data_IF_337191546272
#
_entry.id   IF_337191546272
#
_cell.length_a   1.000
_cell.length_b   1.000
_cell.length_c   1.000
_cell.angle_alpha   90.00
_cell.angle_beta   90.00
_cell.angle_gamma   90.00
#
_symmetry.space_group_name_H-M   'P 1'
#
loop_
_entity.id
_entity.type
_entity.pdbx_description
1 polymer ?
#
# COMPACT_ATOMS: atom_id res chain seq x y z
N UNK A 1 75.03 11.37 -31.46
CA UNK A 1 73.80 10.37 -31.37
C UNK A 1 73.25 11.18 -29.86
N UNK A 2 72.37 11.75 -29.89
CA UNK A 2 71.34 12.32 -29.07
C UNK A 2 70.21 11.35 -29.33
N UNK A 3 70.14 10.89 -27.67
CA UNK A 3 69.17 10.28 -27.44
C UNK A 3 67.46 11.42 -26.86
N UNK A 4 66.50 11.20 -27.36
CA UNK A 4 65.36 12.06 -27.35
C UNK A 4 64.68 11.19 -26.13
N UNK A 5 64.17 11.62 -24.87
CA UNK A 5 63.46 11.02 -24.05
C UNK A 5 62.29 11.60 -23.97
N UNK A 6 61.00 10.50 -24.45
CA UNK A 6 59.85 10.90 -24.62
C UNK A 6 58.87 10.63 -23.21
N UNK A 7 58.84 11.73 -22.75
CA UNK A 7 57.94 12.28 -21.45
C UNK A 7 56.22 11.42 -21.93
N UNK A 8 56.21 10.47 -21.18
CA UNK A 8 54.89 9.75 -21.02
C UNK A 8 53.55 10.70 -19.98
N UNK A 9 53.06 11.43 -20.42
CA UNK A 9 52.32 12.34 -19.15
C UNK A 9 51.05 11.41 -19.43
N UNK A 10 50.66 10.52 -18.25
CA UNK A 10 49.45 9.81 -17.95
C UNK A 10 48.53 10.96 -17.49
N UNK A 11 47.46 11.28 -17.70
CA UNK A 11 45.99 11.65 -17.39
C UNK A 11 45.50 10.94 -16.65
N UNK A 12 45.27 11.07 -15.15
CA UNK A 12 44.82 10.82 -14.18
C UNK A 12 43.31 11.22 -14.28
N UNK A 13 42.10 10.88 -15.22
CA UNK A 13 41.03 11.61 -15.57
C UNK A 13 40.24 11.29 -13.57
N UNK A 14 40.36 12.34 -13.23
CA UNK A 14 39.38 12.58 -12.01
C UNK A 14 38.06 12.46 -11.91
N UNK A 15 37.13 11.28 -12.20
CA UNK A 15 35.57 11.07 -12.45
C UNK A 15 34.75 11.75 -10.82
N UNK A 16 34.81 12.96 -11.09
CA UNK A 16 33.86 13.55 -10.09
C UNK A 16 32.42 12.86 -10.16
N UNK A 17 32.23 12.07 -9.25
CA UNK A 17 30.93 11.65 -8.70
C UNK A 17 29.94 12.92 -8.39
N UNK A 18 29.10 13.35 -9.18
CA UNK A 18 28.17 14.25 -8.74
C UNK A 18 27.37 13.23 -7.80
N UNK A 19 27.25 13.19 -6.43
CA UNK A 19 26.39 13.30 -5.59
C UNK A 19 25.18 14.31 -5.60
N UNK A 20 24.52 13.65 -5.95
CA UNK A 20 22.82 14.15 -6.43
C UNK A 20 22.99 14.04 -4.98
N UNK A 21 22.33 15.33 -4.15
CA UNK A 21 21.53 15.30 -2.49
C UNK A 21 20.17 15.30 -2.95
N UNK A 22 20.39 14.14 -2.10
CA UNK A 22 18.40 14.07 -2.01
C UNK A 22 17.80 15.37 -1.49
N UNK A 23 16.88 15.69 -2.50
CA UNK A 23 15.89 16.68 -1.88
C UNK A 23 15.27 16.77 -0.76
N UNK A 24 15.40 17.10 0.37
CA UNK A 24 14.42 16.49 1.81
C UNK A 24 13.04 17.22 1.44
N UNK A 25 12.16 17.04 1.76
CA UNK A 25 10.58 17.23 1.42
C UNK A 25 10.65 18.32 2.69
N UNK A 26 9.90 19.70 2.73
CA UNK A 26 9.42 20.41 3.35
C UNK A 26 8.92 19.95 4.83
N UNK A 27 9.48 21.29 5.39
CA UNK A 27 9.57 20.74 6.87
C UNK A 27 7.50 21.24 7.03
N UNK A 28 7.22 20.48 8.13
CA UNK A 28 5.51 20.66 8.34
C UNK A 28 5.59 21.06 9.80
N UNK A 29 4.03 22.01 10.00
CA UNK A 29 4.07 23.23 11.43
C UNK A 29 3.93 21.33 12.44
N UNK A 30 4.37 21.68 13.57
CA UNK A 30 4.22 21.14 14.86
C UNK A 30 2.87 21.35 15.10
N UNK A 31 1.80 20.86 14.58
CA UNK A 31 0.03 20.83 15.48
C UNK A 31 0.06 19.85 15.77
N UNK A 32 -1.03 19.76 17.49
CA UNK A 32 -1.58 18.58 17.62
C UNK A 32 -2.30 18.46 16.71
N UNK A 33 -2.84 16.79 16.95
CA UNK A 33 -3.43 16.30 15.60
C UNK A 33 -4.55 15.18 16.77
N UNK A 34 -6.05 15.39 15.89
CA UNK A 34 -7.02 14.48 16.61
C UNK A 34 -7.87 14.20 15.26
N UNK A 35 -7.95 12.98 15.10
CA UNK A 35 -8.32 12.12 14.10
C UNK A 35 -10.07 12.76 13.76
N UNK A 36 -10.46 13.07 12.65
CA UNK A 36 -12.00 13.52 12.20
C UNK A 36 -12.46 11.96 12.38
N UNK A 37 -12.12 10.83 11.79
CA UNK A 37 -13.19 9.83 11.96
C UNK A 37 -12.54 8.40 12.13
N UNK A 38 -12.66 7.88 13.06
CA UNK A 38 -12.90 6.72 13.79
C UNK A 38 -13.14 5.41 13.33
N UNK A 39 -11.93 4.46 12.86
CA UNK A 39 -11.92 3.01 12.67
C UNK A 39 -13.11 1.83 13.09
N UNK A 40 -13.62 0.93 12.65
CA UNK A 40 -14.30 0.46 14.02
C UNK A 40 -14.30 -0.48 14.97
N UNK A 41 -13.40 -0.67 15.06
CA UNK A 41 -12.81 -1.51 16.21
C UNK A 41 -12.56 -0.24 17.46
N UNK A 42 -12.11 0.98 16.95
CA UNK A 42 -11.95 2.06 18.02
C UNK A 42 -13.18 2.72 18.20
N UNK A 43 -13.86 2.70 17.56
CA UNK A 43 -15.07 3.65 17.60
C UNK A 43 -16.09 3.04 19.01
N UNK A 44 -16.29 4.17 19.82
CA UNK A 44 -17.08 3.89 21.02
C UNK A 44 -18.22 3.06 21.08
N UNK A 45 -19.21 3.04 19.82
CA UNK A 45 -20.15 2.26 19.70
C UNK A 45 -19.67 0.86 18.79
N UNK A 46 -18.97 0.30 18.95
CA UNK A 46 -18.20 -1.19 18.10
C UNK A 46 -18.58 -1.88 19.01
N UNK A 47 -18.38 -1.68 20.82
CA UNK A 47 -18.55 -2.96 21.50
C UNK A 47 -20.53 -2.90 21.83
N UNK A 48 -21.27 -2.23 21.58
CA UNK A 48 -22.59 -2.49 21.56
C UNK A 48 -22.96 -2.84 19.89
N UNK A 49 -22.20 -2.46 19.16
CA UNK A 49 -23.08 -3.23 17.88
C UNK A 49 -22.44 -5.01 17.53
N UNK A 50 -20.97 -5.18 18.02
CA UNK A 50 -20.33 -6.18 18.46
C UNK A 50 -21.20 -8.03 19.13
N UNK A 51 -22.11 -6.88 20.64
CA UNK A 51 -23.63 -7.50 21.28
C UNK A 51 -24.45 -8.34 20.44
N UNK A 52 -24.33 -7.51 18.82
CA UNK A 52 -25.49 -8.04 17.93
C UNK A 52 -25.18 -9.56 17.44
N UNK A 53 -23.89 -9.94 17.18
CA UNK A 53 -23.11 -10.96 16.68
C UNK A 53 -24.02 -12.01 17.03
N UNK A 54 -24.24 -13.40 16.42
CA UNK A 54 -24.43 -14.55 16.53
C UNK A 54 -23.28 -15.08 17.10
N UNK A 55 -22.04 -14.83 16.84
CA UNK A 55 -20.82 -15.41 17.38
C UNK A 55 -20.01 -13.90 17.72
N UNK A 56 -19.85 -13.13 18.43
CA UNK A 56 -18.91 -12.39 19.01
C UNK A 56 -17.53 -12.57 18.34
N UNK A 57 -16.62 -11.69 17.79
CA UNK A 57 -15.26 -12.15 17.56
C UNK A 57 -14.50 -12.28 18.71
N UNK A 58 -13.72 -13.46 18.69
CA UNK A 58 -12.42 -13.17 19.87
C UNK A 58 -12.02 -12.05 19.80
N UNK A 59 -11.87 -11.31 21.10
CA UNK A 59 -11.05 -10.31 21.15
C UNK A 59 -9.87 -10.80 20.91
N UNK A 60 -8.70 -10.09 19.82
CA UNK A 60 -7.71 -10.07 19.53
C UNK A 60 -7.10 -9.67 21.05
N UNK A 61 -6.47 -10.44 21.42
CA UNK A 61 -5.32 -10.45 22.45
C UNK A 61 -4.03 -9.77 21.54
N UNK A 62 -3.85 -8.75 21.93
CA UNK A 62 -2.90 -7.72 21.57
C UNK A 62 -1.83 -7.85 20.25
N UNK A 63 -2.33 -8.83 19.31
CA UNK A 63 -1.31 -8.94 17.77
C UNK A 63 -1.71 -8.10 16.81
N UNK A 64 -2.60 -7.47 16.94
CA UNK A 64 -2.71 -6.24 15.39
C UNK A 64 -1.42 -5.32 15.41
N UNK A 65 -0.75 -5.63 14.50
CA UNK A 65 0.03 -4.54 13.99
C UNK A 65 -0.90 -3.57 13.46
N UNK A 66 -0.74 -2.05 14.74
CA UNK A 66 -1.61 -1.28 14.19
C UNK A 66 -0.90 -0.56 13.22
N UNK A 67 -1.94 -0.03 11.94
CA UNK A 67 -0.94 1.27 11.89
C UNK A 67 -0.92 2.27 13.07
N UNK A 68 -0.44 3.35 13.31
CA UNK A 68 -0.28 4.50 13.73
C UNK A 68 -1.38 4.88 14.35
N UNK A 69 -2.32 4.40 15.43
CA UNK A 69 -3.94 4.68 16.18
C UNK A 69 -3.77 3.20 16.53
N UNK A 70 -4.10 1.80 16.44
CA UNK A 70 -4.30 0.98 17.28
C UNK A 70 -3.73 0.80 18.60
N UNK A 71 -4.86 0.23 19.16
CA UNK A 71 -4.58 0.05 20.58
C UNK A 71 -3.15 -0.62 21.14
N UNK A 72 -2.16 0.53 21.31
CA UNK A 72 -0.73 -0.19 21.44
C UNK A 72 -0.76 -1.29 22.31
N UNK A 73 0.21 -1.95 22.28
CA UNK A 73 1.31 -3.01 23.12
C UNK A 73 1.19 -1.93 24.16
N UNK A 74 0.97 -2.31 25.26
CA UNK A 74 1.03 -2.20 26.87
C UNK A 74 1.99 -2.47 27.35
N UNK A 75 3.07 -1.46 27.05
CA UNK A 75 4.25 -1.15 27.88
C UNK A 75 5.57 -0.65 27.06
N UNK A 76 5.11 -0.09 26.46
CA UNK A 76 6.73 0.60 25.30
C UNK A 76 6.34 2.11 24.99
N UNK A 77 7.03 3.20 24.81
CA UNK A 77 6.90 4.56 23.77
C UNK A 77 7.32 4.19 22.41
N UNK A 78 5.62 4.45 21.66
CA UNK A 78 5.94 4.11 20.46
C UNK A 78 7.11 4.29 19.57
N UNK A 79 7.87 3.56 19.00
CA UNK A 79 9.08 3.45 18.16
C UNK A 79 9.22 4.69 17.39
N UNK A 80 9.92 5.52 18.10
CA UNK A 80 10.08 6.91 17.22
C UNK A 80 9.57 7.10 15.38
N UNK A 81 8.81 7.09 14.87
CA UNK A 81 8.79 7.69 13.22
C UNK A 81 9.98 7.51 12.75
N UNK A 82 10.14 6.45 12.03
CA UNK A 82 11.92 6.72 11.36
C UNK A 82 12.02 8.04 10.17
N UNK A 83 13.05 8.48 10.79
CA UNK A 83 12.68 9.90 9.89
C UNK A 83 13.10 9.65 8.22
N UNK A 84 13.52 10.51 8.14
CA UNK A 84 14.37 10.30 6.35
C UNK A 84 16.02 9.66 6.03
N UNK A 85 15.32 8.50 5.73
CA UNK A 85 16.91 7.21 5.32
C UNK A 85 17.38 8.23 4.40
N UNK A 86 18.80 7.81 4.66
CA UNK A 86 19.63 7.65 3.35
C UNK A 86 19.52 6.27 2.73
N UNK A 87 19.31 6.90 1.30
CA UNK A 87 19.27 5.03 0.44
C UNK A 87 19.80 5.42 -0.61
N UNK A 88 20.26 4.10 -1.08
CA UNK A 88 20.75 4.45 -3.01
C UNK A 88 20.06 2.93 -3.16
N UNK A 89 19.63 3.15 -4.47
CA UNK A 89 18.94 2.20 -5.57
C UNK A 89 19.95 1.64 -5.91
N UNK A 90 20.24 -0.08 -6.19
CA UNK A 90 20.84 -0.85 -6.86
C UNK A 90 19.93 -0.84 -7.85
N UNK A 91 20.83 -1.10 -8.72
CA UNK A 91 20.20 -1.93 -10.65
C UNK A 91 19.23 -3.03 -9.82
N UNK A 92 18.11 -3.71 -10.47
CA UNK A 92 17.45 -4.69 -10.09
C UNK A 92 16.79 -4.73 -11.88
N UNK A 93 17.48 -6.08 -13.14
CA UNK A 93 17.82 -5.60 -14.49
C UNK A 93 15.93 -5.84 -14.57
N UNK A 94 15.29 -5.29 -15.69
CA UNK A 94 14.20 -5.06 -15.92
C UNK A 94 13.38 -4.38 -15.02
N UNK A 95 13.49 -3.94 -13.80
CA UNK A 95 12.77 -3.68 -12.30
C UNK A 95 12.97 -1.79 -13.06
N UNK A 96 14.11 -1.42 -12.02
CA UNK A 96 14.61 -0.39 -12.36
C UNK A 96 16.13 -0.15 -12.31
N UNK A 97 16.63 0.96 -12.91
CA UNK A 97 18.04 1.00 -13.15
C UNK A 97 19.15 1.51 -12.02
N UNK A 98 20.08 1.42 -11.76
CA UNK A 98 20.81 1.74 -10.54
C UNK A 98 21.05 3.93 -10.79
N UNK A 99 20.73 4.30 -9.26
CA UNK A 99 21.07 5.51 -9.08
C UNK A 99 19.61 6.24 -9.24
N UNK A 100 18.70 5.72 -9.67
CA UNK A 100 17.23 6.39 -9.66
C UNK A 100 17.21 7.21 -8.22
N UNK A 101 16.31 8.24 -8.06
CA UNK A 101 16.08 9.03 -7.13
C UNK A 101 14.68 8.98 -7.02
N UNK A 102 13.87 8.62 -5.43
CA UNK A 102 12.69 9.17 -5.18
C UNK A 102 12.99 11.01 -5.33
N UNK A 103 11.22 10.88 -5.65
CA UNK A 103 10.84 12.49 -6.13
C UNK A 103 9.74 12.88 -4.88
N UNK A 104 9.75 13.50 -4.13
CA UNK A 104 9.20 14.02 -3.31
C UNK A 104 7.88 14.58 -4.11
N UNK A 105 6.34 14.55 -3.98
CA UNK A 105 5.35 14.87 -4.53
C UNK A 105 4.10 16.13 -3.71
N UNK A 106 4.29 15.22 -2.98
CA UNK A 106 3.08 15.66 -1.84
C UNK A 106 3.48 15.19 -0.38
N UNK A 107 2.70 15.84 0.96
CA UNK A 107 2.40 15.31 1.88
C UNK A 107 1.28 15.80 2.97
N UNK A 108 0.99 15.70 4.01
CA UNK A 108 -0.12 16.53 4.92
C UNK A 108 0.09 16.09 6.25
N UNK A 109 -0.07 16.73 7.08
CA UNK A 109 0.09 16.16 8.39
C UNK A 109 -1.44 16.06 9.11
N UNK A 110 -1.75 15.01 9.89
CA UNK A 110 -3.03 15.09 10.75
C UNK A 110 -3.31 14.76 10.02
N UNK A 111 -2.96 13.14 9.15
CA UNK A 111 -4.03 12.21 8.63
C UNK A 111 -2.98 11.34 8.05
N UNK A 112 -3.79 9.74 8.49
CA UNK A 112 -3.41 8.65 8.13
C UNK A 112 -3.99 8.40 6.48
N UNK A 113 -2.78 8.18 5.77
CA UNK A 113 -3.66 7.72 4.24
C UNK A 113 -3.18 6.39 4.09
N UNK A 114 -3.71 5.74 3.31
CA UNK A 114 -3.56 3.93 3.49
C UNK A 114 -3.28 3.77 1.70
N UNK A 115 -5.01 3.98 0.91
CA UNK A 115 -4.63 3.31 -0.58
C UNK A 115 -3.88 4.93 -1.32
N UNK A 116 -3.35 3.58 -2.46
CA UNK A 116 -3.05 5.02 -3.40
C UNK A 116 -3.46 4.01 -4.71
N UNK A 117 -3.85 4.48 -5.85
CA UNK A 117 -4.17 4.27 -7.20
C UNK A 117 -4.09 5.66 -8.37
N UNK A 118 -3.36 4.85 -9.30
CA UNK A 118 -3.33 5.94 -10.61
C UNK A 118 -4.30 5.84 -11.70
N UNK A 119 -5.57 6.76 -11.58
CA UNK A 119 -6.55 7.23 -12.40
C UNK A 119 -6.47 8.27 -13.58
N UNK A 120 -6.54 9.00 -14.19
CA UNK A 120 -7.27 9.58 -15.67
C UNK A 120 -5.71 10.65 -14.94
N UNK A 121 -4.53 10.56 -14.96
CA UNK A 121 -3.84 11.52 -15.11
C UNK A 121 -3.76 12.27 -13.62
N UNK A 122 -3.83 11.80 -12.78
CA UNK A 122 -3.94 12.13 -11.36
C UNK A 122 -3.48 10.61 -10.48
N UNK A 123 -3.38 10.81 -9.19
CA UNK A 123 -2.88 9.83 -8.06
C UNK A 123 -4.17 9.88 -7.10
N UNK A 124 -5.18 8.87 -7.12
CA UNK A 124 -5.91 9.05 -5.95
C UNK A 124 -5.21 8.54 -4.68
N UNK A 125 -5.78 9.38 -3.45
CA UNK A 125 -5.55 8.90 -2.07
C UNK A 125 -6.41 8.90 -0.99
N UNK A 126 -6.15 7.67 -1.00
CA UNK A 126 -7.15 7.26 0.52
C UNK A 126 -7.07 8.11 1.81
N UNK A 127 -7.67 9.07 2.40
CA UNK A 127 -7.89 9.93 3.79
C UNK A 127 -8.46 9.34 5.00
N UNK A 128 -7.84 8.29 5.31
CA UNK A 128 -8.22 7.43 6.52
C UNK A 128 -9.20 8.52 7.75
N UNK A 129 -8.77 9.58 8.09
CA UNK A 129 -8.50 10.06 9.41
C UNK A 129 -9.67 11.44 8.81
N UNK A 130 -9.43 11.89 7.51
CA UNK A 130 -10.50 12.64 7.08
C UNK A 130 -11.42 11.98 6.36
N UNK A 131 -11.39 10.51 5.96
CA UNK A 131 -12.78 10.26 5.74
C UNK A 131 -13.02 10.98 3.79
N UNK A 132 -11.66 10.86 3.75
CA UNK A 132 -12.45 11.22 2.06
C UNK A 132 -11.11 10.63 1.37
N UNK A 133 -11.44 10.71 -0.17
CA UNK A 133 -10.57 10.77 -1.14
C UNK A 133 -9.98 11.60 -2.24
N UNK A 134 -8.30 12.08 -1.84
CA UNK A 134 -7.82 13.16 -2.64
C UNK A 134 -7.14 12.85 -4.21
N UNK A 135 -7.84 13.34 -4.94
CA UNK A 135 -6.93 13.25 -6.47
C UNK A 135 -5.42 14.28 -6.53
N UNK A 136 -4.20 13.60 -6.67
CA UNK A 136 -3.01 14.55 -6.75
C UNK A 136 -2.59 14.36 -8.13
N UNK A 137 -2.33 15.75 -8.46
CA UNK A 137 -1.51 15.63 -10.07
C UNK A 137 0.09 15.55 -9.81
N UNK A 138 0.66 15.99 -10.86
CA UNK A 138 1.88 15.83 -11.27
C UNK A 138 3.07 16.53 -10.60
N UNK A 139 2.18 17.32 -10.19
CA UNK A 139 2.60 19.11 -9.02
C UNK A 139 2.32 18.57 -7.82
N UNK A 140 1.73 17.87 -7.63
CA UNK A 140 1.38 18.00 -5.96
C UNK A 140 -0.03 18.58 -5.78
N UNK A 141 -0.41 18.76 -6.57
CA UNK A 141 -1.81 20.07 -6.02
C UNK A 141 -2.98 19.00 -5.90
N UNK A 142 -3.58 19.37 -5.09
CA UNK A 142 -5.04 18.37 -4.32
C UNK A 142 -6.14 18.86 -4.73
N UNK A 143 -7.14 17.58 -4.80
CA UNK A 143 -9.39 18.07 -5.06
C UNK A 143 -9.41 17.04 -4.31
N UNK A 144 -10.08 17.16 -3.33
CA UNK A 144 -10.99 16.06 -3.31
C UNK A 144 -11.97 15.59 -4.01
N UNK A 145 -11.47 14.16 -4.51
CA UNK A 145 -12.29 13.46 -5.61
C UNK A 145 -13.40 12.60 -4.75
N UNK A 146 -13.36 11.93 -3.56
CA UNK A 146 -14.61 11.71 -3.18
C UNK A 146 -14.60 12.10 -1.54
N UNK A 147 -16.12 12.56 -1.09
CA UNK A 147 -16.56 12.79 0.25
C UNK A 147 -16.84 11.53 0.98
N UNK A 148 -17.03 11.83 2.68
CA UNK A 148 -17.54 10.43 3.21
C UNK A 148 -17.49 9.29 2.77
N UNK A 149 -16.14 8.75 3.12
CA UNK A 149 -15.79 7.59 2.73
C UNK A 149 -15.46 6.51 4.09
N UNK A 150 -16.04 6.91 5.18
CA UNK A 150 -16.18 6.31 6.36
C UNK A 150 -15.15 5.58 6.92
N UNK A 151 -14.01 6.47 6.66
CA UNK A 151 -12.49 6.25 7.05
C UNK A 151 -12.43 5.26 6.36
N UNK A 152 -12.18 5.40 4.90
CA UNK A 152 -11.92 4.62 3.37
C UNK A 152 -10.41 4.64 3.12
N UNK A 153 -9.93 3.16 3.62
CA UNK A 153 -8.51 2.87 2.98
C UNK A 153 -8.58 2.28 1.97
N UNK A 154 -8.08 0.91 1.63
CA UNK A 154 -7.47 0.43 0.48
C UNK A 154 -8.53 0.80 -0.66
N UNK A 155 -7.62 1.22 -2.00
CA UNK A 155 -8.06 1.49 -3.21
C UNK A 155 -8.09 0.63 -4.24
N UNK A 156 -8.70 0.02 -5.25
CA UNK A 156 -8.22 -0.84 -6.47
C UNK A 156 -9.40 -0.45 -7.58
N UNK A 157 -9.08 -0.56 -8.76
CA UNK A 157 -9.83 -0.23 -9.50
C UNK A 157 -10.13 -1.58 -11.11
N UNK A 158 -11.05 -2.05 -11.60
CA UNK A 158 -11.36 -3.01 -11.98
C UNK A 158 -10.71 -3.06 -13.32
N UNK A 159 -10.80 -3.87 -14.32
CA UNK A 159 -10.38 -3.70 -15.75
C UNK A 159 -11.59 -3.17 -16.23
N UNK A 160 -12.48 -2.97 -15.89
CA UNK A 160 -13.72 -2.10 -16.58
C UNK A 160 -13.54 -0.99 -16.31
N UNK A 161 -12.70 -0.39 -15.64
CA UNK A 161 -13.19 0.79 -14.86
C UNK A 161 -13.83 1.20 -13.56
N UNK A 162 -14.64 0.39 -13.08
CA UNK A 162 -15.00 0.45 -11.67
C UNK A 162 -14.17 0.47 -10.59
N UNK A 163 -14.00 1.63 -9.49
CA UNK A 163 -12.95 2.09 -8.33
C UNK A 163 -14.01 1.79 -7.22
N UNK A 164 -13.41 0.85 -6.62
CA UNK A 164 -13.44 -0.04 -5.16
C UNK A 164 -13.01 0.58 -4.05
N UNK A 165 -13.38 0.72 -2.50
CA UNK A 165 -12.76 1.26 -1.20
C UNK A 165 -13.38 0.07 -0.41
N UNK A 166 -12.36 -0.25 0.43
CA UNK A 166 -12.72 -0.55 1.65
C UNK A 166 -13.28 0.93 2.62
N UNK A 167 -14.30 0.40 4.07
CA UNK A 167 -14.66 1.68 4.38
C UNK A 167 -14.22 0.93 5.95
N UNK A 168 -13.69 1.60 7.01
CA UNK A 168 -13.59 0.95 7.98
C UNK A 168 -14.29 1.14 8.85
N UNK A 169 -15.05 2.31 9.25
CA UNK A 169 -15.80 3.14 10.33
C UNK A 169 -16.65 1.65 10.41
N UNK A 170 -18.02 2.08 11.75
CA UNK A 170 -18.42 1.38 11.93
C UNK A 170 -20.05 0.91 10.71
N UNK A 171 -19.89 -0.52 10.85
CA UNK A 171 -20.33 -0.89 10.15
C UNK A 171 -19.64 -1.05 8.50
N UNK A 172 -18.30 -1.77 8.54
CA UNK A 172 -17.20 -1.73 8.08
C UNK A 172 -17.81 -2.29 6.55
N UNK A 173 -17.27 -1.87 5.09
CA UNK A 173 -17.98 -2.61 4.21
C UNK A 173 -17.35 -2.38 2.94
N UNK A 174 -17.48 -2.77 1.73
CA UNK A 174 -16.60 -2.89 0.54
C UNK A 174 -17.50 -1.68 -0.36
N UNK A 175 -17.37 -0.58 -0.50
CA UNK A 175 -18.22 0.25 -1.48
C UNK A 175 -17.87 0.35 -2.69
N UNK A 176 -18.16 0.84 -3.90
CA UNK A 176 -17.76 0.63 -5.17
C UNK A 176 -18.31 2.26 -5.30
N UNK A 177 -17.07 2.95 -5.59
CA UNK A 177 -16.96 5.05 -5.76
C UNK A 177 -17.69 5.19 -7.32
N UNK A 178 -17.14 4.57 -8.16
CA UNK A 178 -17.04 4.70 -9.51
C UNK A 178 -17.80 3.08 -10.50
N UNK A 179 -18.65 3.54 -11.71
CA UNK A 179 -19.33 5.05 -12.08
C UNK A 179 -19.91 5.76 -11.20
N UNK A 180 -21.00 4.43 -9.96
CA UNK A 180 -21.46 5.14 -9.05
C UNK A 180 -21.33 4.40 -7.80
N UNK A 181 -21.45 5.64 -6.95
CA UNK A 181 -21.43 5.11 -5.24
C UNK A 181 -22.46 4.31 -5.35
N UNK A 182 -22.09 2.80 -4.73
CA UNK A 182 -22.97 1.94 -4.47
C UNK A 182 -22.32 0.76 -3.42
N UNK A 183 -22.98 0.48 -2.34
CA UNK A 183 -22.43 -0.81 -1.82
C UNK A 183 -22.56 -1.94 -2.05
N UNK A 184 -21.55 -2.71 -2.46
CA UNK A 184 -21.18 -3.77 -2.43
C UNK A 184 -21.72 -4.87 -1.87
N UNK A 185 -20.30 -4.92 -0.61
CA UNK A 185 -20.74 -5.86 0.83
C UNK A 185 -20.78 -5.36 1.85
N UNK A 186 -21.97 -5.60 2.83
CA UNK A 186 -21.39 -5.28 4.48
C UNK A 186 -21.63 -6.35 5.46
N UNK A 187 -21.98 -7.66 4.62
CA UNK A 187 -22.26 -8.44 5.51
C UNK A 187 -21.33 -9.88 5.12
N UNK A 188 -21.59 -11.08 6.06
CA UNK A 188 -20.58 -11.93 5.99
C UNK A 188 -21.81 -12.97 6.88
N UNK A 189 -22.88 -14.22 6.43
CA UNK A 189 -23.34 -15.17 6.84
C UNK A 189 -24.83 -14.23 7.52
N UNK A 190 -24.73 -13.52 7.23
CA UNK A 190 -25.83 -12.64 7.39
C UNK A 190 -26.24 -11.79 8.53
N UNK A 191 -24.40 -11.38 8.72
CA UNK A 191 -24.04 -10.23 9.94
C UNK A 191 -23.26 -9.40 9.65
N UNK A 192 -23.08 -8.34 10.05
CA UNK A 192 -22.35 -7.18 9.72
C UNK A 192 -20.73 -8.36 9.96
N UNK A 193 -20.07 -6.98 8.92
CA UNK A 193 -18.68 -7.61 9.04
C UNK A 193 -18.16 -7.22 9.95
N UNK A 194 -18.30 -6.33 10.68
CA UNK A 194 -17.61 -5.94 11.99
C UNK A 194 -17.77 -7.25 13.15
N UNK A 195 -18.82 -8.13 12.87
CA UNK A 195 -18.60 -9.13 13.59
C UNK A 195 -17.75 -10.84 13.24
N UNK A 196 -16.97 -10.24 12.07
CA UNK A 196 -15.64 -11.00 11.59
C UNK A 196 -14.33 -10.20 12.98
N UNK A 197 -14.58 -9.47 13.24
CA UNK A 197 -13.43 -8.68 14.22
C UNK A 197 -12.15 -8.15 13.14
N UNK A 198 -11.75 -7.78 13.64
CA UNK A 198 -10.52 -6.81 13.15
C UNK A 198 -10.83 -5.96 12.29
N UNK A 199 -10.00 -5.13 11.45
CA UNK A 199 -10.23 -3.64 10.39
C UNK A 199 -10.17 -4.76 9.37
N UNK A 200 -11.28 -4.12 8.64
CA UNK A 200 -11.09 -4.35 7.05
C UNK A 200 -10.18 -3.28 6.26
N UNK A 201 -8.85 -4.30 5.68
CA UNK A 201 -8.09 -4.21 5.39
C UNK A 201 -7.60 -3.20 3.96
N UNK A 202 -7.43 -4.44 3.03
CA UNK A 202 -6.83 -4.22 1.94
C UNK A 202 -7.99 -4.41 0.77
N UNK A 203 -7.88 -4.45 -0.69
CA UNK A 203 -8.59 -4.83 -1.96
C UNK A 203 -7.96 -5.14 -3.02
N UNK A 204 -8.51 -5.84 -3.88
CA UNK A 204 -8.29 -5.62 -5.13
C UNK A 204 -9.67 -6.35 -6.03
N UNK A 205 -9.82 -5.98 -7.40
CA UNK A 205 -11.22 -6.03 -8.06
C UNK A 205 -10.55 -7.18 -8.68
N UNK A 206 -11.58 -7.78 -9.50
CA UNK A 206 -11.66 -8.38 -10.62
C UNK A 206 -12.20 -7.96 -11.52
N UNK A 207 -12.05 -8.45 -12.75
CA UNK A 207 -13.04 -8.38 -13.88
C UNK A 207 -14.56 -8.34 -14.35
N UNK A 208 -15.15 -9.27 -13.42
CA UNK A 208 -16.51 -9.62 -13.12
C UNK A 208 -17.47 -9.07 -12.29
N UNK A 209 -16.38 -7.76 -11.21
CA UNK A 209 -17.45 -6.69 -10.86
C UNK A 209 -17.28 -7.39 -9.13
N UNK A 210 -16.51 -8.64 -8.69
CA UNK A 210 -16.43 -8.46 -7.42
C UNK A 210 -14.94 -7.94 -7.03
N UNK A 211 -14.60 -8.28 -5.84
CA UNK A 211 -13.38 -7.36 -4.95
C UNK A 211 -13.13 -8.97 -4.15
N UNK A 212 -11.59 -9.31 -4.19
CA UNK A 212 -11.02 -10.15 -3.00
C UNK A 212 -10.55 -8.40 -1.94
N UNK A 213 -10.64 -9.38 -0.48
CA UNK A 213 -9.73 -8.14 0.40
C UNK A 213 -9.65 -9.03 1.49
N UNK A 214 -8.93 -8.31 2.44
CA UNK A 214 -8.41 -9.15 3.55
C UNK A 214 -9.32 -8.24 4.70
N UNK A 215 -9.60 -8.95 5.92
CA UNK A 215 -9.72 -8.44 7.59
C UNK A 215 -9.75 -9.90 8.01
N UNK A 216 -8.46 -9.93 8.62
CA UNK A 216 -8.13 -11.39 9.92
C UNK A 216 -8.41 -12.58 8.58
N UNK A 217 -8.75 -12.52 7.74
CA UNK A 217 -8.60 -13.32 6.45
C UNK A 217 -8.89 -12.93 5.31
N UNK A 218 -8.92 -14.16 4.05
CA UNK A 218 -9.23 -13.48 2.88
C UNK A 218 -10.93 -14.04 2.54
N UNK A 219 -11.23 -13.27 1.71
CA UNK A 219 -12.64 -12.66 1.70
C UNK A 219 -12.55 -12.42 -0.04
N UNK A 220 -13.73 -12.96 -0.71
CA UNK A 220 -14.41 -12.43 -1.97
C UNK A 220 -15.64 -12.49 -2.09
N UNK A 221 -15.98 -10.89 -1.84
CA UNK A 221 -17.85 -10.29 -2.55
C UNK A 221 -17.69 -10.43 -3.47
N UNK A 222 -18.59 -11.27 -4.30
CA UNK A 222 -19.15 -11.33 -5.62
C UNK A 222 -19.44 -10.09 -6.43
N UNK A 223 -20.14 -9.75 -7.88
CA UNK A 223 -20.81 -8.89 -8.30
C UNK A 223 -22.29 -8.60 -7.20
N UNK A 224 -22.07 -9.76 -7.08
CA UNK A 224 -23.92 -9.28 -5.92
C UNK A 224 -23.61 -9.67 -5.01
N UNK A 225 -22.42 -9.47 -4.32
CA UNK A 225 -22.55 -8.69 -2.89
C UNK A 225 -22.44 -10.19 -1.91
N UNK A 226 -22.54 -11.66 -2.38
CA UNK A 226 -21.65 -12.70 -1.49
C UNK A 226 -20.61 -12.74 -1.64
N UNK A 227 -20.13 -12.79 -0.09
CA UNK A 227 -19.38 -12.83 1.02
C UNK A 227 -18.68 -14.34 0.93
N UNK A 228 -17.76 -15.01 0.60
CA UNK A 228 -17.35 -16.19 1.08
C UNK A 228 -15.45 -16.19 1.70
N UNK A 229 -15.56 -16.44 2.93
CA UNK A 229 -13.89 -16.49 3.25
C UNK A 229 -12.93 -17.56 2.87
N UNK A 230 -11.83 -17.25 2.62
CA UNK A 230 -10.50 -18.22 2.40
C UNK A 230 -9.46 -18.38 3.05
N UNK A 231 -8.64 -19.26 3.01
CA UNK A 231 -7.61 -19.24 3.34
C UNK A 231 -7.77 -20.22 5.51
N UNK A 232 -6.56 -20.78 5.57
CA UNK A 232 -6.51 -20.74 6.76
C UNK A 232 -5.09 -21.01 7.50
N UNK A 233 -4.88 -20.43 8.43
CA UNK A 233 -3.39 -19.90 9.28
C UNK A 233 -3.07 -19.00 8.88
N UNK A 234 -4.00 -18.02 8.14
CA UNK A 234 -2.81 -16.97 7.81
C UNK A 234 -3.23 -15.09 8.24
N UNK A 235 -2.49 -15.00 8.28
CA UNK A 235 -2.69 -12.94 9.45
C UNK A 235 -2.45 -12.23 7.70
N UNK A 236 -3.55 -11.96 6.99
CA UNK A 236 -3.23 -11.09 5.78
C UNK A 236 -3.02 -9.51 5.71
N UNK A 237 -2.61 -8.98 5.00
CA UNK A 237 -2.44 -7.75 4.77
C UNK A 237 -2.86 -7.32 3.80
N UNK A 238 -1.35 -7.08 2.95
CA UNK A 238 -1.98 -6.92 1.34
C UNK A 238 -2.40 -7.96 0.28
N UNK A 239 -2.97 -7.43 -0.73
CA UNK A 239 -3.55 -8.41 -1.64
C UNK A 239 -3.39 -7.65 -3.16
N UNK A 240 -3.03 -8.60 -3.96
CA UNK A 240 -2.79 -8.37 -5.16
C UNK A 240 -3.57 -9.51 -6.36
N UNK A 241 -4.04 -9.03 -7.34
CA UNK A 241 -4.93 -10.69 -8.58
C UNK A 241 -3.69 -10.20 -9.52
N UNK A 242 -3.33 -11.46 -9.81
CA UNK A 242 -2.48 -11.12 -10.96
C UNK A 242 -3.02 -10.84 -12.44
N UNK A 243 -2.49 -10.75 -13.43
CA UNK A 243 -2.97 -10.18 -14.34
C UNK A 243 -4.26 -10.35 -15.45
N UNK A 244 -3.56 -12.06 -15.13
CA UNK A 244 -4.79 -12.72 -16.06
C UNK A 244 -5.49 -13.28 -15.15
N UNK A 245 -5.80 -12.59 -13.57
CA UNK A 245 -6.52 -13.12 -12.87
C UNK A 245 -6.60 -14.27 -12.22
N UNK A 246 -5.80 -15.28 -12.53
CA UNK A 246 -5.54 -16.80 -11.97
C UNK A 246 -4.58 -16.75 -11.29
N UNK A 247 -4.18 -15.87 -10.29
CA UNK A 247 -3.18 -16.05 -9.00
C UNK A 247 -3.53 -14.90 -7.92
N UNK A 248 -4.19 -15.68 -6.76
CA UNK A 248 -4.14 -13.87 -5.86
C UNK A 248 -3.01 -14.43 -5.21
N UNK A 249 -2.24 -12.75 -4.88
CA UNK A 249 -0.94 -13.05 -3.76
C UNK A 249 -1.95 -12.28 -2.66
N UNK A 250 -0.83 -12.84 -1.56
CA UNK A 250 -1.32 -12.10 0.06
C UNK A 250 -0.62 -11.98 0.51
N UNK A 251 -0.08 -10.78 1.37
CA UNK A 251 0.64 -10.79 2.59
C UNK A 251 0.53 -11.36 3.52
N UNK A 252 1.36 -12.71 4.40
CA UNK A 252 0.80 -12.89 5.32
C UNK A 252 2.10 -12.96 6.43
N UNK A 253 2.30 -11.70 7.46
CA UNK A 253 3.41 -11.44 8.10
C UNK A 253 4.85 -11.05 7.03
N UNK A 254 5.54 -12.16 7.27
CA UNK A 254 7.19 -12.59 6.28
C UNK A 254 6.83 -13.28 5.44
N UNK A 255 5.83 -13.70 4.99
CA UNK A 255 5.38 -14.78 4.01
C UNK A 255 4.80 -13.50 2.97
N UNK A 256 4.57 -14.44 1.64
CA UNK A 256 3.39 -14.05 0.64
C UNK A 256 2.46 -15.45 0.27
N UNK A 257 1.27 -15.50 0.36
CA UNK A 257 0.63 -16.80 0.11
C UNK A 257 -0.06 -16.66 -1.15
N UNK A 258 -0.19 -17.37 -1.99
CA UNK A 258 -0.53 -17.28 -3.26
C UNK A 258 -2.76 -18.67 -3.48
N UNK A 259 -3.29 -18.31 -3.68
CA UNK A 259 -4.47 -18.92 -4.21
C UNK A 259 -4.51 -19.29 -5.82
N UNK A 260 -5.08 -20.04 -5.92
CA UNK A 260 -5.33 -20.47 -7.53
C UNK A 260 -6.83 -19.50 -7.79
N UNK A 261 -7.29 -19.25 -8.77
CA UNK A 261 -8.35 -18.24 -8.48
C UNK A 261 -8.95 -19.33 -9.50
N UNK A 262 -10.08 -19.70 -8.91
CA UNK A 262 -11.43 -20.74 -9.98
C UNK A 262 -11.74 -19.40 -11.30
N UNK A 263 -12.83 -20.40 -12.05
CA UNK A 263 -13.84 -19.14 -13.19
C UNK A 263 -14.99 -18.26 -12.15
N UNK A 264 -15.02 -19.04 -11.22
CA UNK A 264 -16.68 -18.44 -10.56
C UNK A 264 -15.93 -17.17 -9.40
N UNK A 265 -14.67 -17.66 -8.93
CA UNK A 265 -14.10 -16.14 -8.54
C UNK A 265 -13.57 -17.27 -7.10
N UNK A 266 -13.66 -18.39 -7.07
CA UNK A 266 -13.54 -18.94 -5.85
C UNK A 266 -11.74 -19.60 -5.65
N UNK A 267 -11.61 -19.47 -4.22
CA UNK A 267 -10.24 -19.72 -4.79
C UNK A 267 -9.55 -21.45 -3.42
N UNK A 268 -8.69 -21.75 -4.22
CA UNK A 268 -8.00 -23.41 -3.62
C UNK A 268 -6.90 -23.11 -4.12
N UNK A 269 -6.14 -23.91 -3.67
CA UNK A 269 -4.55 -24.53 -3.46
C UNK A 269 -3.45 -22.98 -2.62
N UNK A 270 -4.59 -22.72 -1.87
CA UNK A 270 -3.30 -21.97 -0.73
C UNK A 270 -2.16 -22.79 -0.67
N UNK A 271 -0.63 -21.63 -1.12
CA UNK A 271 0.35 -22.31 -0.86
C UNK A 271 1.15 -21.02 -0.55
N UNK A 272 2.68 -21.40 0.17
CA UNK A 272 2.93 -19.97 0.46
C UNK A 272 4.18 -20.18 -0.68
N UNK A 273 4.12 -18.36 -1.45
CA UNK A 273 4.81 -18.11 -2.62
C UNK A 273 6.01 -17.82 -2.28
N UNK A 274 6.44 -16.94 -1.55
CA UNK A 274 7.77 -16.11 -0.71
C UNK A 274 7.89 -16.18 0.50
N UNK A 275 9.09 -16.14 0.88
CA UNK A 275 9.71 -15.46 2.24
C UNK A 275 10.24 -14.27 1.51
N UNK A 276 9.74 -12.97 2.49
CA UNK A 276 9.98 -11.52 2.06
C UNK A 276 11.31 -11.94 3.18
N UNK A 277 12.34 -10.87 2.57
CA UNK A 277 13.31 -10.84 3.12
C UNK A 277 13.88 -9.60 4.12
N UNK A 278 12.97 -8.49 3.62
CA UNK A 278 13.25 -7.04 4.16
C UNK A 278 12.34 -6.67 5.47
N UNK A 279 11.38 -7.43 5.60
CA UNK A 279 10.47 -7.58 6.65
C UNK A 279 9.05 -7.83 6.73
N UNK A 280 8.38 -7.41 7.41
CA UNK A 280 6.43 -8.23 7.19
C UNK A 280 6.25 -6.97 6.06
N UNK A 281 5.27 -7.88 5.01
CA UNK A 281 5.01 -7.42 4.32
C UNK A 281 3.45 -6.18 5.03
N UNK A 282 3.26 -5.00 3.91
CA UNK A 282 2.15 -4.12 3.90
C UNK A 282 1.05 -4.53 2.88
N UNK A 283 1.26 -3.43 2.25
CA UNK A 283 0.35 -3.24 0.97
C UNK A 283 1.37 -3.95 -0.48
N UNK A 284 0.53 -4.46 -1.27
CA UNK A 284 1.41 -5.02 -2.52
C UNK A 284 0.61 -4.56 -3.73
N UNK A 285 1.12 -4.80 -5.05
CA UNK A 285 0.82 -4.34 -6.07
C UNK A 285 1.76 -5.44 -7.08
N UNK A 286 1.22 -5.20 -8.49
CA UNK A 286 2.04 -6.19 -9.56
C UNK A 286 1.97 -5.25 -11.31
N UNK A 287 3.44 -5.78 -11.93
CA UNK A 287 3.52 -5.05 -12.87
C UNK A 287 2.81 -6.01 -14.11
N UNK A 288 3.14 -5.82 -15.38
CA UNK A 288 2.90 -5.97 -16.43
C UNK A 288 3.49 -7.66 -16.95
N UNK A 289 5.20 -7.80 -16.19
CA UNK A 289 5.42 -9.12 -16.32
C UNK A 289 5.66 -10.08 -15.04
N UNK A 290 4.23 -9.76 -14.15
CA UNK A 290 3.99 -10.91 -13.27
C UNK A 290 4.53 -10.73 -12.34
N UNK A 291 5.83 -9.94 -12.12
CA UNK A 291 6.47 -9.52 -10.76
C UNK A 291 5.66 -8.59 -9.52
N UNK A 292 5.42 -9.10 -8.45
CA UNK A 292 5.27 -8.68 -7.80
C UNK A 292 5.86 -7.81 -6.45
N UNK A 293 5.14 -6.45 -6.15
CA UNK A 293 5.80 -5.65 -5.61
C UNK A 293 5.58 -5.19 -4.07
N UNK A 294 6.07 -5.54 -2.79
CA UNK A 294 5.51 -5.73 -1.68
C UNK A 294 6.60 -4.28 -1.01
N UNK A 295 5.29 -3.57 -0.13
CA UNK A 295 6.08 -2.94 0.76
C UNK A 295 6.26 -3.61 2.12
N UNK A 296 7.74 -3.28 2.31
CA UNK A 296 8.40 -3.80 3.65
C UNK A 296 8.56 -2.78 4.71
N UNK A 297 8.96 -3.05 5.54
CA UNK A 297 9.86 -1.64 6.38
C UNK A 297 11.55 -1.66 5.82
N UNK A 298 12.07 -2.01 5.03
CA UNK A 298 13.42 -1.68 4.39
C UNK A 298 13.16 -0.83 2.60
N UNK A 299 11.61 -1.11 2.32
CA UNK A 299 11.23 -0.39 1.53
C UNK A 299 10.26 -1.03 0.52
N UNK A 300 10.27 -1.14 -0.97
CA UNK A 300 9.42 -2.09 -1.66
C UNK A 300 10.44 -3.18 -2.21
N UNK A 301 10.02 -4.60 -1.92
CA UNK A 301 11.12 -5.95 -2.37
C UNK A 301 9.95 -6.08 -3.27
N UNK A 302 10.80 -6.78 -4.38
CA UNK A 302 10.18 -7.11 -5.77
C UNK A 302 10.58 -8.73 -5.87
N UNK A 303 8.92 -9.45 -5.61
CA UNK A 303 9.24 -10.63 -6.15
C UNK A 303 9.33 -11.09 -7.98
N UNK A 304 9.74 -12.23 -8.44
CA UNK A 304 9.88 -12.42 -9.65
C UNK A 304 8.13 -13.75 -9.21
N UNK A 305 7.61 -13.68 -10.86
CA UNK A 305 6.60 -14.70 -10.93
C UNK A 305 6.79 -16.38 -10.33
N UNK A 306 8.26 -16.37 -10.24
CA UNK A 306 8.60 -17.86 -9.23
C UNK A 306 8.25 -17.69 -7.88
N UNK A 307 8.29 -16.27 -7.30
CA UNK A 307 8.47 -16.33 -5.85
C UNK A 307 9.97 -15.65 -5.91
N UNK A 308 10.77 -15.60 -6.67
CA UNK A 308 12.11 -15.47 -6.40
C UNK A 308 12.07 -13.94 -5.91
N UNK A 309 13.27 -13.79 -4.74
CA UNK A 309 13.15 -12.12 -4.50
C UNK A 309 14.65 -11.85 -5.64
N UNK A 310 14.13 -10.91 -6.19
CA UNK A 310 14.75 -9.79 -7.15
C UNK A 310 15.61 -8.33 -6.93
N UNK A 311 15.07 -8.15 -5.48
CA UNK A 311 16.14 -6.96 -4.58
C UNK A 311 15.32 -6.27 -4.16
N UNK A 312 15.48 -5.57 -2.95
CA UNK A 312 14.56 -4.18 -2.43
C UNK A 312 15.20 -3.23 -2.78
N UNK A 313 14.02 -2.12 -3.15
CA UNK A 313 14.05 -0.84 -3.97
C UNK A 313 13.75 0.12 -2.47
N UNK A 314 15.05 0.50 -2.09
CA UNK A 314 15.26 1.30 -0.26
C UNK A 314 13.71 2.50 -1.00
N UNK A 315 13.26 2.63 -0.11
CA UNK A 315 12.67 4.02 0.20
C UNK A 315 13.02 4.53 1.23
N UNK A 316 12.88 6.52 1.26
CA UNK A 316 13.06 7.62 1.73
C UNK A 316 12.69 7.29 3.14
N UNK A 317 11.15 6.91 3.51
CA UNK A 317 10.47 6.78 4.80
C UNK A 317 10.26 5.10 4.92
N UNK A 318 9.49 4.61 6.09
CA UNK A 318 8.60 3.20 6.08
C UNK A 318 7.46 3.64 4.61
N UNK A 319 7.02 2.18 4.30
CA UNK A 319 5.95 2.52 3.47
C UNK A 319 4.59 1.48 3.59
N UNK A 320 3.56 2.06 3.38
CA UNK A 320 2.19 2.08 3.71
C UNK A 320 2.14 0.85 2.09
N UNK A 321 1.85 1.41 1.31
CA UNK A 321 1.61 1.08 0.01
C UNK A 321 2.24 1.68 -1.48
N UNK A 322 1.95 0.96 -2.63
CA UNK A 322 2.39 1.73 -3.64
C UNK A 322 1.60 0.97 -5.25
N UNK A 323 1.98 2.08 -5.85
CA UNK A 323 1.20 1.98 -7.29
C UNK A 323 1.74 2.34 -8.43
N UNK A 324 1.11 1.73 -9.47
CA UNK A 324 2.20 2.32 -10.69
C UNK A 324 1.44 3.23 -11.70
N UNK A 325 1.60 3.86 -12.03
CA UNK A 325 1.03 4.99 -12.63
C UNK A 325 2.02 5.96 -13.89
N UNK A 326 1.86 6.95 -14.02
CA UNK A 326 2.08 7.44 -15.48
C UNK A 326 1.58 7.18 -16.19
N UNK A 327 1.92 8.20 -17.62
CA UNK A 327 1.11 8.29 -18.91
C UNK A 327 1.56 6.43 -19.27
N UNK A 328 2.84 6.38 -19.14
CA UNK A 328 3.04 4.81 -19.96
C UNK A 328 3.34 3.86 -18.89
N UNK A 329 2.54 4.03 -17.45
CA UNK A 329 2.75 3.02 -16.18
C UNK A 329 4.47 2.61 -15.91
N UNK A 330 4.89 3.74 -16.12
CA UNK A 330 6.54 3.42 -15.72
C UNK A 330 7.15 3.94 -14.37
N UNK A 331 5.78 4.95 -13.66
CA UNK A 331 6.15 5.65 -12.52
C UNK A 331 5.95 4.97 -11.91
N UNK A 332 6.87 4.51 -10.59
CA UNK A 332 6.20 4.10 -9.10
C UNK A 332 5.64 4.55 -8.02
N UNK A 333 4.88 4.87 -7.79
CA UNK A 333 4.40 5.68 -6.53
C UNK A 333 4.21 5.29 -5.25
N UNK A 334 4.89 5.55 -4.04
CA UNK A 334 4.79 5.10 -2.45
C UNK A 334 4.44 6.10 -1.86
N UNK A 335 3.38 5.47 -0.76
CA UNK A 335 2.93 6.54 0.16
C UNK A 335 3.61 6.01 1.47
N UNK A 336 4.28 6.84 1.78
CA UNK A 336 4.84 6.54 3.14
C UNK A 336 4.83 7.62 4.06
N UNK A 337 4.57 7.01 5.49
CA UNK A 337 4.56 7.32 7.08
C UNK A 337 5.06 8.36 7.50
N UNK A 338 4.71 9.49 8.66
CA UNK A 338 5.30 10.48 8.82
C UNK A 338 5.89 11.68 7.59
N UNK A 339 6.03 12.85 8.53
CA UNK A 339 7.11 13.85 8.22
C UNK A 339 7.42 14.31 9.20
N UNK A 340 8.41 15.22 9.21
CA UNK A 340 9.40 16.13 10.13
C UNK A 340 9.15 17.48 10.34
N UNK A 341 8.89 17.73 11.07
CA UNK A 341 8.46 19.20 11.32
C UNK A 341 9.14 20.41 11.88
N UNK A 342 9.23 21.45 11.71
CA UNK A 342 10.16 22.75 11.62
C UNK A 342 11.39 22.57 13.03
N UNK A 343 11.08 21.90 13.73
CA UNK A 343 11.79 21.52 15.22
C UNK A 343 12.61 20.39 14.73
N UNK A 344 12.76 19.63 13.73
CA UNK A 344 13.38 18.35 13.25
C UNK A 344 12.59 17.37 13.67
N UNK A 345 11.41 17.34 14.98
CA UNK A 345 10.94 16.07 15.30
C UNK A 345 9.89 15.54 14.02
N UNK A 346 9.34 13.86 14.26
CA UNK A 346 9.19 13.28 13.63
C UNK A 346 7.52 13.35 14.01
N UNK A 347 6.61 13.44 12.71
CA UNK A 347 5.20 14.03 12.93
C UNK A 347 4.41 12.34 12.66
N UNK A 348 4.33 11.86 13.39
CA UNK A 348 3.58 10.58 13.03
C UNK A 348 2.47 10.32 12.20
N UNK A 349 1.67 11.26 12.81
CA UNK A 349 -0.10 11.28 11.91
C UNK A 349 0.53 11.96 10.59
N UNK A 350 1.06 11.49 9.66
CA UNK A 350 1.43 12.73 8.37
C UNK A 350 1.14 11.39 7.37
N UNK A 351 1.22 11.97 6.11
CA UNK A 351 1.20 10.91 4.94
C UNK A 351 2.32 11.94 3.90
N UNK A 352 3.13 10.72 3.05
CA UNK A 352 3.94 11.63 1.85
C UNK A 352 3.66 10.78 0.86
N UNK A 353 3.78 11.63 -0.32
CA UNK A 353 3.26 10.77 -1.34
C UNK A 353 4.79 11.00 -2.17
N UNK A 354 5.93 9.87 -3.13
CA UNK A 354 7.17 9.85 -3.30
C UNK A 354 6.64 8.88 -4.86
N UNK A 355 7.90 9.10 -5.91
CA UNK A 355 7.95 8.90 -7.03
C UNK A 355 8.51 8.24 -7.49
N UNK A 356 9.23 7.69 -8.19
CA UNK A 356 10.48 6.93 -8.76
C UNK A 356 10.10 6.56 -10.08
N UNK A 357 11.35 6.86 -10.84
CA UNK A 357 11.14 5.87 -12.68
C UNK A 357 11.66 4.77 -12.67
N UNK A 358 10.86 3.72 -13.17
CA UNK A 358 11.18 2.43 -13.01
C UNK A 358 10.93 1.93 -14.88
N UNK A 359 12.10 1.23 -14.82
CA UNK A 359 11.64 0.19 -16.26
C UNK A 359 10.58 -0.58 -16.91
N UNK A 360 10.10 -1.16 -15.40
CA UNK A 360 9.27 -2.18 -15.26
C UNK A 360 8.23 -1.33 -15.88
N UNK A 361 6.76 -1.89 -15.99
CA UNK A 361 5.98 -1.66 -16.43
C UNK A 361 4.43 -1.84 -15.82
N UNK A 362 3.90 -1.45 -15.13
CA UNK A 362 2.51 -1.50 -14.01
C UNK A 362 1.44 -2.39 -15.29
N UNK A 363 0.81 -2.87 -14.49
CA UNK A 363 -0.45 -3.18 -15.92
C UNK A 363 -1.51 -2.63 -15.88
N UNK A 364 -1.96 -2.48 -17.32
CA UNK A 364 -2.53 -1.51 -18.14
C UNK A 364 -3.96 -1.26 -17.83
N UNK A 365 -4.90 -2.55 -17.47
CA UNK A 365 -5.77 -2.84 -17.71
C UNK A 365 -6.43 -2.65 -16.53
N UNK A 366 -5.64 -2.78 -15.13
CA UNK A 366 -5.76 -2.67 -13.96
C UNK A 366 -4.82 -1.61 -12.56
N UNK A 367 -5.53 -0.71 -12.05
CA UNK A 367 -5.01 -0.34 -11.43
C UNK A 367 -5.17 -0.75 -9.54
N UNK A 368 -4.11 -1.05 -9.12
CA UNK A 368 -3.44 -0.85 -7.82
C UNK A 368 -1.93 -1.26 -7.73
#
# INVERSE_FOLDING_TARGET
MTSKAVLTIAACAIGSTVAFAQSLPPRVPAVPYTPKSVQAPADPGYAELIKTCKTPPAGRGGAGRGGPGGPGRAGGPPAPAAGVREYKVAEIPGVIASGQQWKFLWQEVGNNGDGILFDDGGLLLAQNDNSQVLKLDDKGNTKVAYSDTHTGGALSMSPKGALFMVQRGLRANVTQLKPQRKLLASTYNGEPLDCIGGVINDLTADSKGGVYFTMGGVYHASAAGVVTKYGEGITPNGIALSADEKTLYVTNGSTMAAFDVQADGSLTNQREFAKLTAGGGDGSTIDAAGRVYVTTQAGVEVLGPDGKNLGVIPTPRGVITGAFGGKDKKTFYILARGATDANGTEVANAAQVWSIQMQAQGYKKRAK
#
